data_IF_300136701860
#
_entry.id   IF_300136701860
#
_cell.length_a   1.000
_cell.length_b   1.000
_cell.length_c   1.000
_cell.angle_alpha   90.00
_cell.angle_beta   90.00
_cell.angle_gamma   90.00
#
_symmetry.space_group_name_H-M   'P 1'
#
loop_
_entity.id
_entity.type
_entity.pdbx_description
1 polymer ?
#
# COMPACT_ATOMS: atom_id res chain seq x y z
N UNK A 1 31.43 -65.55 -69.46
CA UNK A 1 31.75 -64.38 -69.12
C UNK A 1 30.07 -63.66 -68.92
N UNK A 2 28.98 -64.20 -69.05
CA UNK A 2 28.01 -63.60 -69.48
C UNK A 2 27.11 -63.90 -67.76
N UNK A 3 27.46 -65.10 -66.96
CA UNK A 3 26.67 -65.07 -65.47
C UNK A 3 27.89 -64.53 -64.63
N UNK A 4 28.74 -63.68 -64.69
CA UNK A 4 29.27 -62.78 -64.15
C UNK A 4 28.74 -61.13 -64.39
N UNK A 5 28.52 -61.12 -65.60
CA UNK A 5 27.86 -59.82 -65.65
C UNK A 5 27.11 -59.49 -65.37
N UNK A 6 25.97 -60.64 -64.99
CA UNK A 6 24.65 -60.66 -64.64
C UNK A 6 24.40 -60.51 -63.00
N UNK A 7 25.26 -60.95 -62.14
CA UNK A 7 25.63 -60.83 -60.87
C UNK A 7 26.01 -59.88 -60.34
N UNK A 8 27.01 -58.94 -61.48
CA UNK A 8 27.61 -57.54 -61.27
C UNK A 8 26.59 -56.59 -61.01
N UNK A 9 25.53 -56.52 -62.51
CA UNK A 9 24.65 -55.96 -62.78
C UNK A 9 23.45 -56.21 -61.17
N UNK A 10 23.03 -57.49 -61.14
CA UNK A 10 22.45 -57.48 -59.92
C UNK A 10 22.70 -56.93 -58.48
N UNK A 11 24.30 -57.26 -58.05
CA UNK A 11 24.80 -56.06 -56.98
C UNK A 11 24.74 -54.74 -57.43
N UNK A 12 24.87 -54.58 -58.71
CA UNK A 12 24.78 -52.50 -58.61
C UNK A 12 23.16 -52.27 -58.37
N UNK A 13 22.43 -52.90 -58.82
CA UNK A 13 20.93 -52.76 -58.71
C UNK A 13 20.26 -52.67 -57.61
N UNK A 14 20.87 -54.25 -56.52
CA UNK A 14 21.30 -53.38 -54.86
C UNK A 14 21.23 -52.97 -54.15
N UNK A 15 22.41 -51.98 -54.51
CA UNK A 15 23.35 -51.22 -54.10
C UNK A 15 22.49 -49.86 -53.94
N UNK A 16 21.92 -49.75 -55.18
CA UNK A 16 21.11 -48.28 -55.97
C UNK A 16 19.76 -48.41 -55.16
N UNK A 17 19.44 -49.82 -54.99
CA UNK A 17 18.28 -50.00 -54.08
C UNK A 17 18.33 -49.67 -52.98
N UNK A 18 19.47 -50.20 -52.38
CA UNK A 18 19.78 -49.57 -50.70
C UNK A 18 19.98 -48.41 -50.43
N UNK A 19 20.47 -47.49 -51.16
CA UNK A 19 21.24 -46.19 -51.16
C UNK A 19 19.67 -45.23 -51.70
N UNK A 20 19.21 -45.95 -51.99
CA UNK A 20 17.63 -44.80 -52.88
C UNK A 20 16.22 -44.71 -51.92
N UNK A 21 16.63 -46.00 -50.81
CA UNK A 21 15.95 -45.94 -49.56
C UNK A 21 16.28 -44.63 -48.94
N UNK A 22 14.71 -44.02 -48.80
CA UNK A 22 14.78 -42.75 -47.98
C UNK A 22 14.53 -42.95 -46.28
N UNK A 23 15.71 -42.86 -45.75
CA UNK A 23 16.40 -43.56 -44.58
C UNK A 23 15.87 -42.23 -43.54
N UNK A 24 14.28 -41.80 -43.12
CA UNK A 24 14.46 -40.76 -42.09
C UNK A 24 15.78 -40.28 -41.11
N UNK A 25 16.62 -38.91 -41.76
CA UNK A 25 17.59 -38.82 -40.82
C UNK A 25 17.06 -38.38 -39.26
N UNK A 26 17.95 -38.61 -38.35
CA UNK A 26 17.76 -38.43 -36.80
C UNK A 26 16.58 -37.32 -36.93
N UNK A 27 15.60 -37.19 -36.25
CA UNK A 27 14.32 -36.16 -36.23
C UNK A 27 15.18 -35.37 -34.95
N UNK A 28 15.57 -34.27 -34.93
CA UNK A 28 16.18 -33.68 -33.71
C UNK A 28 15.38 -33.49 -32.84
N UNK A 29 14.18 -33.43 -33.22
CA UNK A 29 13.08 -32.91 -31.58
C UNK A 29 13.09 -34.30 -31.19
N UNK A 30 13.08 -36.05 -31.49
CA UNK A 30 12.69 -36.86 -30.37
C UNK A 30 14.11 -36.90 -30.09
N UNK A 31 15.19 -36.77 -30.48
CA UNK A 31 16.48 -37.28 -29.21
C UNK A 31 17.02 -35.72 -28.51
N UNK A 32 16.40 -34.71 -29.27
CA UNK A 32 16.91 -33.27 -27.95
C UNK A 32 15.83 -33.40 -26.75
N UNK A 33 14.62 -33.74 -27.16
CA UNK A 33 13.36 -33.50 -25.51
C UNK A 33 13.89 -34.33 -24.76
N UNK A 34 14.37 -35.86 -25.23
CA UNK A 34 14.99 -36.72 -23.97
C UNK A 34 16.44 -36.86 -23.42
N UNK A 35 17.36 -35.85 -24.18
CA UNK A 35 18.82 -35.85 -24.20
C UNK A 35 19.17 -34.68 -22.90
N UNK A 36 18.51 -33.10 -23.04
CA UNK A 36 18.89 -32.58 -22.30
C UNK A 36 18.16 -31.17 -21.55
N UNK A 37 17.05 -32.07 -21.18
CA UNK A 37 16.47 -31.09 -19.84
C UNK A 37 17.17 -32.34 -18.46
N UNK A 38 18.38 -31.55 -17.97
CA UNK A 38 18.62 -31.88 -16.51
C UNK A 38 17.30 -31.84 -15.61
N UNK A 39 17.28 -32.98 -14.56
CA UNK A 39 16.48 -33.35 -13.90
C UNK A 39 16.03 -32.59 -12.83
N UNK A 40 17.29 -31.42 -12.50
CA UNK A 40 17.04 -30.30 -11.74
C UNK A 40 16.07 -28.77 -12.08
N UNK A 41 15.82 -28.88 -13.62
CA UNK A 41 15.19 -28.04 -13.92
C UNK A 41 13.74 -28.01 -13.85
N UNK A 42 13.23 -29.75 -14.12
CA UNK A 42 12.36 -29.96 -13.91
C UNK A 42 11.49 -30.18 -12.43
N UNK A 43 12.71 -31.09 -11.69
CA UNK A 43 12.66 -30.71 -10.22
C UNK A 43 13.12 -29.40 -9.47
N UNK A 44 12.98 -28.48 -9.60
CA UNK A 44 14.18 -27.79 -8.94
C UNK A 44 13.44 -27.62 -7.07
N UNK A 45 14.46 -27.69 -6.64
CA UNK A 45 14.03 -27.55 -5.23
C UNK A 45 13.48 -26.10 -4.74
N UNK A 46 12.04 -26.40 -3.84
CA UNK A 46 10.93 -25.19 -3.63
C UNK A 46 11.97 -24.07 -2.82
N UNK A 47 11.63 -23.05 -3.90
CA UNK A 47 12.40 -21.43 -3.11
C UNK A 47 11.66 -20.88 -2.32
N UNK A 48 12.23 -19.92 -0.98
CA UNK A 48 11.91 -20.10 0.27
C UNK A 48 10.40 -19.73 -0.14
N UNK A 49 10.23 -18.74 -0.74
CA UNK A 49 8.94 -18.40 -1.06
C UNK A 49 7.97 -19.27 -1.36
N UNK A 50 8.27 -20.18 -2.36
CA UNK A 50 7.01 -21.08 -2.71
C UNK A 50 6.55 -21.83 -1.56
N UNK A 51 7.58 -22.06 -0.67
CA UNK A 51 7.60 -23.41 0.54
C UNK A 51 6.61 -22.33 1.50
N UNK A 52 6.71 -21.16 1.64
CA UNK A 52 5.71 -20.36 2.42
C UNK A 52 4.44 -20.93 1.98
N UNK A 53 3.73 -20.95 0.59
CA UNK A 53 2.79 -21.13 0.54
C UNK A 53 2.05 -22.61 0.94
N UNK A 54 2.85 -23.69 1.37
CA UNK A 54 2.69 -24.95 1.61
C UNK A 54 2.85 -25.37 3.12
N UNK A 55 3.76 -24.44 3.59
CA UNK A 55 4.56 -24.17 5.04
C UNK A 55 3.41 -23.86 5.92
N UNK A 56 3.41 -24.38 6.75
CA UNK A 56 2.52 -23.32 8.21
C UNK A 56 3.61 -22.86 9.19
N UNK A 57 3.69 -21.72 9.19
CA UNK A 57 4.75 -21.07 9.91
C UNK A 57 4.80 -21.58 11.51
N UNK A 58 5.46 -21.43 12.15
CA UNK A 58 5.41 -22.03 13.71
C UNK A 58 4.69 -21.05 13.73
N UNK A 59 3.81 -21.34 15.30
CA UNK A 59 3.55 -20.51 16.53
C UNK A 59 4.49 -19.95 17.12
N UNK A 60 3.92 -18.43 17.35
CA UNK A 60 5.03 -17.59 17.81
C UNK A 60 5.37 -18.07 19.22
N UNK A 61 6.01 -17.58 20.12
CA UNK A 61 6.58 -18.50 21.04
C UNK A 61 5.50 -17.80 21.86
N UNK A 62 4.81 -18.50 22.86
CA UNK A 62 4.11 -17.98 24.01
C UNK A 62 4.79 -16.09 24.71
N UNK A 63 4.08 -15.86 24.41
CA UNK A 63 4.65 -14.65 25.64
C UNK A 63 5.08 -14.92 26.52
N UNK A 64 6.35 -14.60 26.77
CA UNK A 64 7.47 -15.31 28.19
C UNK A 64 6.50 -14.60 29.05
N UNK A 65 6.01 -15.11 29.47
CA UNK A 65 5.70 -15.28 31.24
C UNK A 65 6.67 -14.56 31.97
N UNK A 66 6.14 -13.68 32.71
CA UNK A 66 7.82 -13.14 34.07
C UNK A 66 8.76 -14.25 34.48
N UNK A 67 9.77 -14.23 33.92
CA UNK A 67 10.83 -14.87 34.60
C UNK A 67 10.32 -15.44 36.05
N UNK A 68 10.58 -16.96 35.86
CA UNK A 68 10.85 -17.86 37.28
C UNK A 68 12.49 -17.48 37.35
N UNK A 69 12.70 -17.43 38.49
CA UNK A 69 14.21 -17.42 39.19
C UNK A 69 15.01 -18.80 38.45
N UNK A 70 16.25 -18.75 38.67
CA UNK A 70 17.24 -19.64 38.28
C UNK A 70 17.67 -20.53 39.09
N UNK A 71 16.51 -21.71 39.05
CA UNK A 71 17.41 -23.37 39.11
C UNK A 71 16.89 -24.50 38.30
N UNK A 72 18.24 -25.23 38.46
CA UNK A 72 18.11 -26.87 37.26
C UNK A 72 18.21 -26.71 35.93
N UNK A 73 19.63 -26.60 35.74
CA UNK A 73 20.23 -27.87 34.94
C UNK A 73 18.88 -28.82 34.17
N UNK A 74 19.24 -28.43 32.27
CA UNK A 74 19.96 -29.20 31.32
C UNK A 74 19.16 -28.72 30.05
N UNK A 75 20.40 -28.96 29.06
CA UNK A 75 19.90 -28.64 27.66
C UNK A 75 19.50 -29.89 27.05
N UNK A 76 18.38 -29.78 26.63
CA UNK A 76 17.88 -30.65 25.27
C UNK A 76 16.62 -30.18 24.55
N UNK A 77 17.30 -29.71 23.37
CA UNK A 77 17.10 -29.44 22.26
C UNK A 77 16.89 -30.75 21.51
N UNK A 78 16.28 -31.60 21.40
CA UNK A 78 16.00 -32.73 20.65
C UNK A 78 14.37 -32.30 19.82
N UNK A 79 14.67 -32.29 18.58
CA UNK A 79 13.96 -32.15 17.79
C UNK A 79 12.36 -32.92 17.89
N UNK A 80 11.68 -31.99 18.01
CA UNK A 80 10.33 -32.93 18.36
C UNK A 80 9.15 -32.03 17.16
N UNK A 81 8.91 -32.85 15.79
CA UNK A 81 7.98 -33.07 15.16
C UNK A 81 7.01 -34.39 15.86
N UNK A 82 6.03 -34.32 16.57
CA UNK A 82 4.97 -34.57 16.43
C UNK A 82 3.45 -34.10 16.07
N UNK A 83 3.72 -35.35 14.77
CA UNK A 83 2.18 -35.91 14.81
C UNK A 83 2.11 -36.50 15.63
N UNK A 84 0.65 -35.83 16.68
CA UNK A 84 -0.22 -36.80 17.12
C UNK A 84 -1.44 -37.23 16.79
N UNK A 85 -0.41 -39.12 16.79
CA UNK A 85 -1.60 -40.14 16.38
C UNK A 85 -1.78 -40.85 17.25
N UNK A 86 -2.99 -40.46 18.08
CA UNK A 86 -4.08 -41.53 18.85
C UNK A 86 -4.77 -42.04 18.32
N UNK A 87 -4.60 -43.20 17.57
CA UNK A 87 -5.79 -44.31 17.79
C UNK A 87 -6.94 -43.82 16.29
N UNK A 88 -6.16 -43.45 14.64
CA UNK A 88 -6.67 -43.80 14.13
C UNK A 88 -7.35 -42.65 13.22
N UNK A 89 -7.62 -41.72 13.68
CA UNK A 89 -8.54 -40.20 12.86
C UNK A 89 -7.92 -39.28 13.02
N UNK A 90 -7.22 -38.73 12.00
CA UNK A 90 -6.76 -37.36 11.97
C UNK A 90 -7.17 -36.61 12.37
N UNK A 91 -7.87 -36.40 13.52
CA UNK A 91 -8.45 -34.75 14.54
C UNK A 91 -7.50 -33.85 14.09
N UNK A 92 -7.76 -32.55 13.26
CA UNK A 92 -6.63 -31.20 13.26
C UNK A 92 -7.51 -30.97 14.50
N UNK A 93 -6.38 -30.81 15.89
CA UNK A 93 -7.29 -30.15 17.33
C UNK A 93 -7.77 -28.95 17.06
N UNK A 94 -9.06 -28.72 17.72
CA UNK A 94 -9.58 -27.09 17.03
C UNK A 94 -8.09 -25.78 18.11
N UNK A 95 -7.80 -25.47 16.80
CA UNK A 95 -6.88 -24.27 16.91
C UNK A 95 -7.21 -23.02 18.66
N UNK A 96 -6.20 -23.61 19.83
CA UNK A 96 -6.10 -22.94 20.92
C UNK A 96 -5.64 -21.13 20.32
N UNK A 97 -6.02 -20.34 20.50
CA UNK A 97 -5.36 -18.98 20.51
C UNK A 97 -5.49 -18.24 19.04
N UNK A 98 -6.57 -17.41 19.13
CA UNK A 98 -6.89 -16.35 18.55
C UNK A 98 -5.84 -15.90 17.49
N UNK A 99 -4.61 -16.11 16.90
CA UNK A 99 -4.27 -16.11 16.46
C UNK A 99 -3.98 -16.66 14.85
N UNK A 100 -4.89 -15.79 13.90
CA UNK A 100 -5.18 -16.27 12.76
C UNK A 100 -3.74 -16.31 11.84
N UNK A 101 -3.71 -17.55 11.22
CA UNK A 101 -2.76 -18.01 10.13
C UNK A 101 -2.52 -16.70 9.89
N UNK A 102 -0.87 -16.63 9.54
CA UNK A 102 -0.24 -15.25 9.12
C UNK A 102 -0.69 -15.13 7.74
N UNK A 103 -1.67 -14.25 7.26
CA UNK A 103 -1.89 -14.01 5.99
C UNK A 103 -0.83 -13.33 5.31
N UNK A 104 -0.16 -14.11 4.65
CA UNK A 104 0.26 -13.59 3.22
C UNK A 104 2.13 -13.87 3.98
N UNK A 105 2.04 -15.06 4.24
CA UNK A 105 3.34 -15.64 4.87
C UNK A 105 4.59 -15.38 3.63
N UNK A 106 3.88 -15.80 2.42
CA UNK A 106 4.83 -15.37 0.98
C UNK A 106 5.21 -14.61 0.58
N UNK A 107 4.19 -13.78 1.12
CA UNK A 107 4.54 -12.29 0.47
C UNK A 107 5.62 -11.76 1.64
N UNK A 108 5.59 -12.16 2.91
CA UNK A 108 6.90 -11.63 3.77
C UNK A 108 7.91 -12.49 3.50
N UNK A 109 7.94 -13.68 2.84
CA UNK A 109 9.40 -14.56 2.37
C UNK A 109 9.71 -13.57 1.39
N UNK A 110 8.97 -13.21 -0.14
CA UNK A 110 9.26 -12.20 -0.98
C UNK A 110 10.18 -11.11 -0.56
N UNK A 111 9.48 -10.30 0.23
CA UNK A 111 9.54 -8.90 0.84
C UNK A 111 10.51 -8.24 1.53
N UNK A 112 10.82 -9.78 2.49
CA UNK A 112 11.69 -10.11 3.79
C UNK A 112 10.79 -9.09 4.68
N UNK A 113 11.12 -9.78 5.97
CA UNK A 113 9.31 -9.14 7.02
C UNK A 113 9.82 -7.88 7.94
N UNK A 114 11.11 -7.08 7.74
CA UNK A 114 11.18 -5.57 7.55
C UNK A 114 9.88 -4.44 6.53
N UNK A 115 10.05 -4.64 5.47
CA UNK A 115 9.05 -4.31 4.32
C UNK A 115 7.67 -4.91 4.26
N UNK A 116 7.90 -6.02 4.87
CA UNK A 116 6.33 -6.34 4.71
C UNK A 116 5.60 -5.73 5.94
N UNK A 117 6.49 -5.87 7.07
CA UNK A 117 5.88 -5.21 8.50
C UNK A 117 5.89 -3.69 8.92
N UNK A 118 6.22 -2.45 7.84
CA UNK A 118 6.29 -1.92 7.19
C UNK A 118 4.63 -1.30 6.66
N UNK A 119 4.17 -2.20 5.53
CA UNK A 119 3.34 -2.48 4.62
C UNK A 119 2.24 -2.71 5.42
N UNK A 120 2.11 -3.44 5.85
CA UNK A 120 1.54 -3.94 7.45
C UNK A 120 0.94 -3.29 8.46
N UNK A 121 1.54 -1.93 8.73
CA UNK A 121 1.28 -1.23 9.42
C UNK A 121 0.58 -0.07 9.58
N UNK A 122 1.26 -0.01 7.57
CA UNK A 122 0.20 1.36 7.08
C UNK A 122 -1.27 0.68 6.78
N UNK A 123 -1.25 -0.39 6.55
CA UNK A 123 -2.55 -0.99 6.42
C UNK A 123 -4.18 -1.25 7.38
N UNK A 124 -3.28 -0.75 8.45
CA UNK A 124 -4.48 -0.89 9.65
C UNK A 124 -4.97 0.40 9.84
N UNK A 125 -6.68 0.61 9.92
CA UNK A 125 -7.56 1.41 10.01
C UNK A 125 -6.67 2.65 10.49
N UNK A 126 -6.57 3.34 10.38
CA UNK A 126 -5.67 4.32 10.58
C UNK A 126 -4.45 5.00 10.09
N UNK A 127 -3.52 3.91 9.78
CA UNK A 127 -2.14 4.34 9.36
C UNK A 127 -1.80 5.16 7.96
N UNK A 128 -0.90 5.85 7.98
CA UNK A 128 -0.65 6.83 6.72
C UNK A 128 0.31 5.62 5.79
N UNK A 129 -0.20 5.07 4.35
CA UNK A 129 0.48 4.55 4.18
C UNK A 129 1.28 5.25 2.83
N UNK A 130 2.26 4.59 2.91
CA UNK A 130 4.07 5.15 2.09
C UNK A 130 3.11 4.46 0.71
N UNK A 131 2.98 5.45 0.25
CA UNK A 131 2.95 4.61 -1.57
C UNK A 131 4.44 4.60 -2.32
N UNK A 132 5.20 4.76 -1.67
CA UNK A 132 6.40 3.90 -2.50
C UNK A 132 6.83 2.72 -2.22
N UNK A 133 6.95 2.44 -0.82
CA UNK A 133 7.33 1.00 0.27
C UNK A 133 6.18 0.37 -0.51
N UNK A 134 5.01 0.43 -1.12
CA UNK A 134 4.12 -0.23 -1.44
C UNK A 134 4.76 -0.30 -3.13
N UNK A 135 4.61 0.55 -4.02
CA UNK A 135 5.21 0.20 -5.28
C UNK A 135 6.63 -0.21 -5.51
N UNK A 136 7.67 -0.03 -4.38
CA UNK A 136 8.47 -0.58 -4.77
C UNK A 136 8.02 -2.49 -4.27
N UNK A 137 7.53 -2.82 -2.95
CA UNK A 137 7.22 -3.98 -2.67
C UNK A 137 6.24 -4.58 -3.94
N UNK A 138 5.33 -4.00 -4.44
CA UNK A 138 4.78 -4.62 -5.93
C UNK A 138 6.13 -4.85 -6.88
N UNK A 139 6.88 -4.21 -7.15
CA UNK A 139 7.95 -4.40 -7.69
C UNK A 139 8.52 -5.45 -7.90
N UNK A 140 9.22 -5.98 -6.45
CA UNK A 140 9.98 -7.05 -6.25
C UNK A 140 8.47 -8.20 -6.23
N UNK A 141 7.57 -8.33 -6.01
CA UNK A 141 6.67 -8.95 -5.96
C UNK A 141 6.55 -9.62 -7.48
N UNK A 142 6.66 -8.44 -8.65
CA UNK A 142 6.43 -8.86 -9.91
C UNK A 142 7.45 -9.64 -10.53
N UNK A 143 8.07 -9.66 -9.82
CA UNK A 143 10.05 -10.41 -10.22
C UNK A 143 9.91 -11.51 -9.86
N UNK A 144 9.08 -12.19 -8.80
CA UNK A 144 9.06 -13.50 -8.42
C UNK A 144 7.89 -14.14 -9.16
N UNK A 145 6.24 -13.43 -9.20
CA UNK A 145 5.22 -13.73 -9.71
C UNK A 145 5.20 -12.77 -10.71
N UNK A 146 5.03 -13.80 -12.22
CA UNK A 146 4.82 -12.46 -13.02
C UNK A 146 3.04 -12.56 -13.10
N UNK A 147 2.73 -10.74 -13.05
CA UNK A 147 1.32 -10.56 -13.47
C UNK A 147 1.34 -9.48 -14.30
N UNK A 148 0.93 -10.00 -15.48
CA UNK A 148 0.41 -9.85 -17.30
C UNK A 148 0.19 -8.11 -16.95
N UNK A 149 0.93 -7.41 -17.54
CA UNK A 149 0.48 -5.88 -17.40
C UNK A 149 0.79 -5.02 -15.53
N UNK A 150 0.98 -6.11 -14.82
CA UNK A 150 1.67 -5.25 -13.32
C UNK A 150 2.62 -4.01 -13.23
N UNK A 151 3.27 -4.19 -13.98
CA UNK A 151 4.57 -3.62 -13.94
C UNK A 151 4.79 -2.16 -14.59
N UNK A 152 3.58 -2.30 -15.47
CA UNK A 152 3.11 -0.79 -16.81
C UNK A 152 1.94 -0.19 -15.72
N UNK A 153 1.67 -0.69 -14.69
CA UNK A 153 0.65 -0.44 -13.87
C UNK A 153 1.25 0.35 -12.55
N UNK A 154 2.63 0.08 -12.15
CA UNK A 154 3.68 0.42 -11.38
C UNK A 154 4.05 1.29 -11.76
N UNK A 155 4.39 1.80 -13.02
CA UNK A 155 4.81 2.53 -13.61
C UNK A 155 4.28 3.92 -13.67
N UNK A 156 2.96 3.90 -14.12
CA UNK A 156 1.82 4.78 -14.36
C UNK A 156 1.96 5.46 -13.05
N UNK A 157 1.71 4.72 -11.37
CA UNK A 157 1.27 5.14 -10.44
C UNK A 157 2.80 5.83 -10.02
N UNK A 158 3.57 5.41 -10.15
CA UNK A 158 4.42 5.97 -9.79
C UNK A 158 4.95 7.57 -10.53
N UNK A 159 4.50 7.45 -11.91
CA UNK A 159 4.45 8.95 -12.60
C UNK A 159 3.12 9.54 -12.30
N UNK A 160 2.04 9.18 -11.76
CA UNK A 160 0.76 9.68 -11.56
C UNK A 160 1.46 10.87 -9.55
N UNK A 161 1.79 9.75 -9.00
CA UNK A 161 3.05 10.46 -7.92
C UNK A 161 3.52 11.36 -7.96
N UNK A 162 4.69 11.60 -9.11
CA UNK A 162 5.44 12.18 -8.99
C UNK A 162 4.46 13.71 -9.48
N UNK A 163 3.45 13.31 -10.62
CA UNK A 163 2.72 14.69 -11.00
C UNK A 163 1.82 14.84 -9.43
N UNK A 164 1.18 14.30 -8.90
CA UNK A 164 0.41 15.13 -7.43
C UNK A 164 1.87 15.68 -6.32
N UNK A 165 2.92 14.92 -6.91
CA UNK A 165 3.55 15.67 -5.50
C UNK A 165 3.97 17.19 -5.86
N UNK A 166 4.27 17.59 -7.39
CA UNK A 166 5.02 18.93 -8.09
C UNK A 166 3.76 19.55 -7.70
N UNK A 167 2.35 19.11 -7.49
CA UNK A 167 0.78 19.70 -7.36
C UNK A 167 1.01 20.03 -6.01
N UNK A 168 1.42 19.36 -5.24
CA UNK A 168 1.15 19.51 -3.55
C UNK A 168 2.16 20.72 -3.41
N UNK A 169 3.09 20.62 -3.79
CA UNK A 169 4.13 21.62 -3.27
C UNK A 169 4.05 23.04 -4.14
N UNK A 170 3.71 23.15 -5.67
CA UNK A 170 2.92 24.52 -6.13
C UNK A 170 1.86 25.12 -4.93
N UNK A 171 0.98 24.05 -4.49
CA UNK A 171 -0.24 24.53 -3.58
C UNK A 171 0.05 24.85 -2.54
N UNK A 172 1.15 24.10 -1.50
CA UNK A 172 1.67 24.80 -1.01
C UNK A 172 2.48 25.94 -0.63
N UNK A 173 3.29 26.11 -1.71
CA UNK A 173 3.89 27.78 -1.81
C UNK A 173 2.81 28.60 -1.98
N UNK A 174 1.67 28.40 -2.73
CA UNK A 174 0.81 29.31 -3.02
C UNK A 174 -0.09 29.29 -1.66
N UNK A 175 -0.15 29.02 -0.86
CA UNK A 175 -1.14 28.50 0.64
C UNK A 175 0.07 29.05 1.40
N UNK A 176 1.26 28.92 1.26
CA UNK A 176 2.05 29.59 2.17
C UNK A 176 2.45 31.66 2.07
N UNK A 177 2.24 31.98 0.82
CA UNK A 177 1.64 32.75 0.04
C UNK A 177 0.89 33.95 0.32
N UNK A 178 -0.40 33.12 0.44
CA UNK A 178 -1.60 33.79 0.94
C UNK A 178 -2.07 33.88 2.28
N UNK A 179 -1.20 32.80 3.01
CA UNK A 179 -1.37 32.93 4.63
C UNK A 179 0.08 34.70 5.16
N UNK A 180 0.68 34.63 3.85
CA UNK A 180 1.64 35.63 4.18
C UNK A 180 0.92 36.42 4.26
N UNK A 181 -0.07 37.06 3.00
CA UNK A 181 -0.98 37.88 2.72
C UNK A 181 -2.69 38.67 3.78
N UNK A 182 -2.67 37.02 4.41
CA UNK A 182 -3.36 37.43 5.76
C UNK A 182 -3.07 37.92 6.84
N UNK A 183 -1.74 37.10 6.99
CA UNK A 183 -1.21 37.63 8.40
C UNK A 183 -0.93 39.41 8.00
N UNK A 184 -0.33 39.65 6.81
CA UNK A 184 -0.22 41.35 6.52
C UNK A 184 -1.30 41.78 6.76
N UNK A 185 -2.36 41.58 6.61
CA UNK A 185 -3.94 42.15 6.27
C UNK A 185 -4.29 41.95 7.57
N UNK A 186 -4.34 40.90 8.50
CA UNK A 186 -4.50 40.73 10.04
C UNK A 186 -3.69 42.01 11.35
N UNK A 187 -2.59 42.04 10.43
CA UNK A 187 -1.58 43.06 11.45
C UNK A 187 -1.96 44.65 11.21
N UNK A 188 -2.38 44.56 9.77
CA UNK A 188 -2.80 46.54 9.41
C UNK A 188 -4.10 46.34 10.02
N UNK A 189 -5.04 45.61 10.17
CA UNK A 189 -6.42 45.63 10.64
C UNK A 189 -6.17 45.70 12.60
N UNK A 190 -5.59 45.17 12.85
CA UNK A 190 -4.51 45.84 14.54
C UNK A 190 -4.23 47.07 14.42
N UNK A 191 -3.43 47.47 14.06
CA UNK A 191 -2.31 48.40 13.79
C UNK A 191 -3.59 49.47 13.95
N UNK A 192 -4.45 49.70 12.68
CA UNK A 192 -5.65 50.52 12.84
C UNK A 192 -6.64 50.26 14.41
N UNK A 193 -6.96 49.76 14.95
CA UNK A 193 -7.25 49.43 15.90
C UNK A 193 -6.69 49.90 17.56
N UNK A 194 -5.20 50.04 17.23
CA UNK A 194 -4.37 50.53 18.26
C UNK A 194 -4.52 52.10 18.05
N UNK A 195 -4.82 52.35 16.40
CA UNK A 195 -4.52 53.95 16.49
C UNK A 195 -6.36 54.53 16.96
N UNK A 196 -6.93 53.72 17.21
CA UNK A 196 -8.61 54.11 17.23
C UNK A 196 -8.98 54.46 19.07
N UNK A 197 -7.66 53.89 19.68
CA UNK A 197 -7.82 54.17 21.40
C UNK A 197 -7.40 55.44 21.63
N UNK A 198 -6.63 56.44 20.29
CA UNK A 198 -5.88 57.27 20.75
C UNK A 198 -6.64 58.24 20.27
N UNK A 199 -7.67 58.58 20.49
CA UNK A 199 -8.86 60.14 19.93
C UNK A 199 -10.24 59.96 20.97
N UNK A 200 -9.71 59.66 22.34
CA UNK A 200 -10.49 59.70 23.09
C UNK A 200 -11.11 61.46 22.96
N UNK A 201 -12.08 61.58 22.30
CA UNK A 201 -12.94 62.64 22.38
C UNK A 201 -13.47 62.81 23.69
N UNK A 202 -12.55 64.11 24.26
CA UNK A 202 -13.48 64.26 26.18
C UNK A 202 -14.60 64.98 25.73
N UNK A 203 -15.60 64.06 26.21
CA UNK A 203 -17.13 64.05 26.38
C UNK A 203 -17.03 64.58 27.77
N UNK A 204 -17.36 66.29 27.36
CA UNK A 204 -17.79 67.18 28.73
C UNK A 204 -18.94 66.84 29.30
N UNK A 205 -19.02 65.78 30.26
CA UNK A 205 -19.88 65.36 31.11
C UNK A 205 -20.26 66.25 31.87
N UNK A 206 -21.32 66.86 30.53
CA UNK A 206 -22.37 67.67 31.05
C UNK A 206 -23.60 66.98 32.06
N UNK A 207 -23.93 67.70 33.14
CA UNK A 207 -25.18 67.02 33.85
C UNK A 207 -26.06 66.27 33.02
N UNK A 208 -26.25 64.94 32.82
CA UNK A 208 -27.04 64.05 31.93
C UNK A 208 -28.42 64.26 32.70
N UNK A 209 -29.49 64.89 32.20
CA UNK A 209 -30.82 64.92 32.71
C UNK A 209 -31.77 63.98 32.77
N UNK A 210 -32.49 62.99 33.54
CA UNK A 210 -33.13 62.17 33.45
C UNK A 210 -33.78 61.69 32.39
N UNK A 211 -34.63 63.00 31.71
CA UNK A 211 -35.13 62.80 30.36
C UNK A 211 -34.44 62.34 29.31
N UNK A 212 -33.12 63.05 29.36
CA UNK A 212 -32.34 62.41 27.89
C UNK A 212 -32.11 61.44 27.92
N UNK A 213 -31.75 60.93 29.13
CA UNK A 213 -31.71 58.96 29.61
C UNK A 213 -32.63 58.10 28.54
N UNK A 214 -33.74 58.35 28.67
CA UNK A 214 -34.68 58.10 28.84
C UNK A 214 -34.95 57.61 27.07
N UNK A 215 -35.29 59.43 26.27
CA UNK A 215 -34.77 59.16 25.22
C UNK A 215 -33.67 58.41 24.45
N UNK A 216 -32.87 58.61 25.02
CA UNK A 216 -31.63 57.23 24.61
C UNK A 216 -31.90 55.84 24.37
N UNK A 217 -32.21 55.62 25.91
CA UNK A 217 -33.00 54.24 26.34
C UNK A 217 -33.75 53.84 24.79
N UNK A 218 -34.85 54.79 24.73
CA UNK A 218 -36.02 53.95 23.76
C UNK A 218 -35.43 54.54 22.27
N UNK A 219 -34.03 55.24 21.91
CA UNK A 219 -33.18 55.13 20.25
C UNK A 219 -32.84 53.82 20.45
N UNK A 220 -31.38 53.48 21.41
CA UNK A 220 -31.01 51.96 21.89
C UNK A 220 -31.82 51.09 21.50
N UNK A 221 -32.69 51.25 21.97
CA UNK A 221 -33.51 49.94 22.06
C UNK A 221 -34.57 49.74 20.27
N UNK A 222 -34.65 50.77 19.39
CA UNK A 222 -34.87 50.63 17.99
C UNK A 222 -33.33 50.51 17.14
N UNK A 223 -32.48 51.00 17.42
CA UNK A 223 -31.16 50.58 17.28
C UNK A 223 -30.94 48.98 17.39
N UNK A 224 -31.26 48.91 18.29
CA UNK A 224 -30.99 46.87 18.90
C UNK A 224 -31.85 45.84 18.04
N UNK A 225 -33.08 46.67 17.81
CA UNK A 225 -34.30 45.82 17.33
C UNK A 225 -33.34 45.81 15.36
N UNK A 226 -33.05 47.02 14.88
CA UNK A 226 -32.72 46.93 13.59
C UNK A 226 -31.25 46.05 13.53
N UNK A 227 -30.67 46.30 14.38
CA UNK A 227 -29.40 45.19 14.46
C UNK A 227 -29.50 44.01 14.52
N UNK A 228 -30.37 43.76 15.84
CA UNK A 228 -31.26 42.23 15.65
C UNK A 228 -31.43 41.76 13.65
N UNK A 229 -32.42 42.56 13.32
CA UNK A 229 -33.22 41.72 12.16
C UNK A 229 -31.94 41.84 11.17
N UNK A 230 -30.82 42.66 10.89
CA UNK A 230 -29.64 42.72 10.07
C UNK A 230 -28.97 41.85 10.20
N UNK A 231 -28.72 41.08 11.71
CA UNK A 231 -27.83 39.76 12.12
C UNK A 231 -28.56 38.74 11.52
N UNK A 232 -30.17 38.54 12.07
CA UNK A 232 -31.05 37.37 11.49
C UNK A 232 -30.93 37.46 9.63
N UNK A 233 -30.61 38.39 8.91
CA UNK A 233 -30.63 38.29 7.91
C UNK A 233 -29.04 37.90 7.43
N UNK A 234 -28.22 38.34 8.24
CA UNK A 234 -26.61 37.91 7.37
C UNK A 234 -26.57 36.79 7.94
N UNK A 235 -26.81 35.71 9.36
CA UNK A 235 -27.11 34.10 9.58
C UNK A 235 -27.75 33.73 8.52
N UNK A 236 -29.28 33.77 7.98
CA UNK A 236 -29.59 33.80 6.58
C UNK A 236 -29.11 33.14 5.74
N UNK A 237 -27.91 34.63 5.11
CA UNK A 237 -27.15 34.71 4.00
C UNK A 237 -26.08 33.67 4.38
N UNK A 238 -25.78 34.05 5.29
CA UNK A 238 -24.24 32.41 5.73
C UNK A 238 -24.37 31.03 5.81
N UNK A 239 -26.28 30.75 5.86
CA UNK A 239 -26.73 29.26 5.71
C UNK A 239 -26.88 28.91 4.39
N UNK A 240 -27.19 29.89 3.96
CA UNK A 240 -27.54 29.63 2.16
C UNK A 240 -26.18 30.07 1.50
N UNK A 241 -25.02 30.66 1.73
CA UNK A 241 -23.44 30.20 1.32
C UNK A 241 -22.88 29.25 2.05
N UNK A 242 -23.26 28.34 3.28
CA UNK A 242 -22.80 27.34 3.59
C UNK A 242 -23.25 26.36 2.79
N UNK A 243 -23.94 26.23 2.63
CA UNK A 243 -25.19 25.32 1.43
C UNK A 243 -24.74 25.20 -0.13
N UNK A 244 -24.21 26.08 -0.45
CA UNK A 244 -23.76 25.92 -1.81
C UNK A 244 -21.99 25.91 -1.56
N UNK A 245 -21.00 26.19 -0.75
CA UNK A 245 -19.42 25.28 -0.49
C UNK A 245 -19.45 23.94 -0.03
N UNK A 246 -20.74 23.72 0.54
CA UNK A 246 -20.76 22.50 1.19
C UNK A 246 -21.59 21.45 -0.30
N UNK A 247 -21.73 21.92 -1.55
CA UNK A 247 -22.27 20.61 -2.60
C UNK A 247 -21.45 21.15 -3.71
#
# INVERSE_FOLDING_TARGET
MSHLAAHLEQISYSCEGINSLPFPPPKIFTNALLSNHDITSLLRDTEPHERALFSVPPPPPPPSAPQPSPSSTRPSTRRQTVFNVSSGEVTTGAPTSRAAPRRNAAVAAVLGGEMHERIQRGEGRGGEVDVEVLLQGAEKLCGVYELPGALRRVAELRRRRGEIEGRMEYFEEKVREQGEMLEAMNNDWKEDEYDDEGEGQEVEAGVVTEEQLRAEEEEVRELERRKRELQERLRAMEKDLGGLMYM
#
